data_IF_050748359690
#
_entry.id   IF_050748359690
#
_cell.length_a   1.000
_cell.length_b   1.000
_cell.length_c   1.000
_cell.angle_alpha   90.00
_cell.angle_beta   90.00
_cell.angle_gamma   90.00
#
_symmetry.space_group_name_H-M   'P 1'
#
loop_
_entity.id
_entity.type
_entity.pdbx_description
1 polymer ?
#
# COMPACT_ATOMS: atom_id res chain seq x y z
N UNK A 1 30.11 6.16 8.21
CA UNK A 1 29.70 7.07 9.37
C UNK A 1 29.03 6.16 10.51
N UNK A 2 29.57 6.85 11.79
CA UNK A 2 29.11 6.16 12.79
C UNK A 2 27.74 5.93 13.30
N UNK A 3 27.30 4.65 13.69
CA UNK A 3 25.83 4.35 13.64
C UNK A 3 25.55 5.17 14.96
N UNK A 4 23.97 5.17 14.84
CA UNK A 4 23.42 6.04 16.09
C UNK A 4 22.99 5.35 17.12
N UNK A 5 23.50 6.02 18.17
CA UNK A 5 23.10 5.56 19.31
C UNK A 5 21.31 5.12 19.80
N UNK A 6 20.31 3.86 18.82
CA UNK A 6 19.22 3.55 19.12
C UNK A 6 19.07 2.55 19.58
N UNK A 7 18.70 2.19 20.78
CA UNK A 7 18.61 0.89 21.56
C UNK A 7 18.58 -0.34 20.95
N UNK A 8 18.95 -1.58 21.90
CA UNK A 8 19.22 -2.51 22.14
C UNK A 8 18.55 -3.66 20.67
N UNK A 9 17.66 -3.03 20.18
CA UNK A 9 16.67 -3.64 19.55
C UNK A 9 15.83 -2.83 18.39
N UNK A 10 16.62 -1.46 17.50
CA UNK A 10 16.80 -0.71 16.64
C UNK A 10 17.62 -1.41 15.50
N UNK A 11 17.50 -0.87 14.37
CA UNK A 11 18.50 -0.70 13.32
C UNK A 11 18.74 0.70 13.28
N UNK A 12 20.00 0.83 12.82
CA UNK A 12 20.46 1.99 12.55
C UNK A 12 20.19 2.89 11.51
N UNK A 13 20.37 4.56 11.64
CA UNK A 13 19.28 5.20 11.03
C UNK A 13 19.93 4.96 9.69
N UNK A 14 21.94 4.86 9.26
CA UNK A 14 21.99 4.18 7.97
C UNK A 14 22.65 2.75 7.61
N UNK A 15 22.23 1.81 7.12
CA UNK A 15 22.19 0.50 7.04
C UNK A 15 21.98 0.04 5.41
N UNK A 16 23.33 -0.80 5.28
CA UNK A 16 22.77 -1.37 3.43
C UNK A 16 21.61 -1.82 3.14
N UNK A 17 21.42 -1.91 2.20
CA UNK A 17 20.17 -2.44 1.38
C UNK A 17 19.93 -4.19 1.81
N UNK A 18 20.92 -4.63 1.76
CA UNK A 18 20.52 -6.15 1.93
C UNK A 18 20.52 -5.67 2.90
N UNK A 19 20.84 -5.97 4.33
CA UNK A 19 20.31 -5.90 5.86
C UNK A 19 19.31 -4.92 6.30
N UNK A 20 18.52 -3.78 5.44
CA UNK A 20 17.33 -3.46 5.60
C UNK A 20 16.07 -4.27 5.21
N UNK A 21 15.92 -4.92 3.96
CA UNK A 21 15.02 -5.53 3.34
C UNK A 21 14.03 -6.67 4.46
N UNK A 22 15.25 -7.40 5.25
CA UNK A 22 14.44 -8.78 6.01
C UNK A 22 13.73 -7.82 7.22
N UNK A 23 13.73 -5.93 7.48
CA UNK A 23 12.83 -5.30 8.34
C UNK A 23 12.00 -4.71 8.30
N UNK A 24 11.98 -5.14 6.28
CA UNK A 24 10.89 -4.22 5.57
C UNK A 24 9.78 -5.23 5.34
N UNK A 25 10.15 -6.63 5.77
CA UNK A 25 9.21 -7.32 5.55
C UNK A 25 8.35 -8.04 6.75
N UNK A 26 9.37 -7.81 7.91
CA UNK A 26 8.71 -7.57 9.05
C UNK A 26 7.50 -6.79 9.70
N UNK A 27 7.63 -5.50 9.20
CA UNK A 27 6.79 -4.66 8.95
C UNK A 27 7.36 -3.45 9.73
N UNK A 28 6.74 -2.17 10.27
CA UNK A 28 6.83 -1.15 10.85
C UNK A 28 8.36 -0.35 11.17
N UNK A 29 8.93 -0.50 9.61
CA UNK A 29 9.85 0.39 9.44
C UNK A 29 9.92 0.88 8.14
N UNK A 30 9.91 2.05 7.68
CA UNK A 30 10.02 2.88 6.33
C UNK A 30 11.46 2.92 5.96
N UNK A 31 11.97 2.36 4.74
CA UNK A 31 13.58 2.68 4.16
C UNK A 31 13.66 3.93 3.23
N UNK A 32 14.55 4.86 3.69
CA UNK A 32 14.83 5.85 2.47
C UNK A 32 15.77 5.11 1.48
N UNK A 33 16.00 4.84 0.43
CA UNK A 33 16.81 3.94 -0.72
C UNK A 33 16.60 4.64 -2.25
N UNK A 34 17.57 3.94 -2.58
CA UNK A 34 17.64 4.38 -4.17
C UNK A 34 16.95 2.87 -4.88
N UNK A 35 15.61 3.21 -5.63
CA UNK A 35 14.55 1.96 -5.63
C UNK A 35 15.56 0.95 -6.93
N UNK A 36 16.23 1.20 -7.31
CA UNK A 36 16.62 0.13 -8.39
C UNK A 36 17.22 -1.05 -7.64
N UNK A 37 18.16 -0.65 -6.78
CA UNK A 37 19.13 -1.59 -5.86
C UNK A 37 18.06 -2.49 -4.94
N UNK A 38 17.14 -1.39 -4.25
CA UNK A 38 16.05 -2.42 -3.49
C UNK A 38 15.55 -3.30 -4.01
N UNK A 39 14.54 -2.82 -5.26
CA UNK A 39 14.03 -3.57 -6.08
C UNK A 39 14.38 -5.19 -6.34
N UNK A 40 16.04 -5.15 -6.68
CA UNK A 40 16.36 -6.64 -6.94
C UNK A 40 16.45 -7.25 -5.20
N UNK A 41 16.83 -6.88 -4.75
CA UNK A 41 17.59 -7.86 -3.23
C UNK A 41 15.68 -8.03 -2.73
N UNK A 42 14.90 -7.00 -2.79
CA UNK A 42 13.00 -7.36 -2.76
C UNK A 42 12.68 -8.58 -3.59
N UNK A 43 12.83 -8.73 -5.06
CA UNK A 43 12.84 -9.75 -6.21
C UNK A 43 13.27 -10.95 -5.48
N UNK A 44 14.40 -10.77 -4.77
CA UNK A 44 15.18 -12.44 -4.47
C UNK A 44 14.31 -12.50 -3.28
N UNK A 45 13.97 -11.93 -2.05
CA UNK A 45 13.63 -12.48 -0.78
C UNK A 45 12.17 -12.68 -0.59
N UNK A 46 11.42 -11.91 -1.04
CA UNK A 46 9.95 -11.60 -0.57
C UNK A 46 9.45 -12.65 -1.89
N UNK A 47 8.20 -13.53 -1.07
CA UNK A 47 7.24 -14.01 -1.66
C UNK A 47 6.62 -13.33 -2.71
N UNK A 48 6.22 -13.51 -3.77
CA UNK A 48 4.85 -13.12 -4.68
C UNK A 48 3.74 -12.43 -3.38
N UNK A 49 3.22 -12.44 -2.57
CA UNK A 49 2.68 -12.14 -1.70
C UNK A 49 2.64 -11.02 -1.21
N UNK A 50 4.22 -10.44 -0.70
CA UNK A 50 4.54 -9.87 0.33
C UNK A 50 5.01 -8.68 -1.19
N UNK A 51 5.53 -8.94 -2.13
CA UNK A 51 5.68 -7.78 -3.54
C UNK A 51 4.56 -7.49 -3.38
N UNK A 52 2.85 -7.90 -3.55
CA UNK A 52 2.03 -7.14 -3.73
C UNK A 52 1.42 -6.06 -2.78
N UNK A 53 1.94 -6.46 -1.34
CA UNK A 53 1.40 -5.52 -0.39
C UNK A 53 2.31 -4.55 -0.23
N UNK A 54 3.56 -4.49 -0.70
CA UNK A 54 4.80 -3.50 -0.65
C UNK A 54 4.45 -2.38 -1.08
N UNK A 55 3.72 -1.02 -0.41
CA UNK A 55 3.66 -0.03 -0.53
C UNK A 55 4.94 1.06 -0.64
N UNK A 56 5.35 1.62 -1.78
CA UNK A 56 6.94 2.59 -2.55
C UNK A 56 6.02 3.94 -2.51
N UNK A 57 6.78 4.70 -1.81
CA UNK A 57 6.45 6.38 -1.76
C UNK A 57 7.24 6.70 -3.01
N UNK A 58 7.28 7.16 -3.76
CA UNK A 58 8.09 8.67 -4.12
C UNK A 58 8.84 9.47 -3.58
N UNK A 59 10.07 9.63 -3.27
CA UNK A 59 10.90 10.88 -2.80
C UNK A 59 10.70 11.97 -2.89
N UNK A 60 11.06 12.75 -1.81
CA UNK A 60 10.99 14.05 -2.55
C UNK A 60 12.12 14.74 -3.62
N UNK A 61 12.93 14.04 -3.86
CA UNK A 61 14.15 14.00 -5.08
C UNK A 61 13.55 13.27 -6.49
N UNK A 62 12.43 13.15 -7.08
CA UNK A 62 11.94 12.38 -7.97
C UNK A 62 12.37 12.76 -9.39
N UNK A 63 13.38 14.40 -9.37
CA UNK A 63 13.93 15.07 -10.69
C UNK A 63 15.17 14.75 -10.62
N UNK A 64 15.84 14.18 -9.68
CA UNK A 64 17.30 13.72 -9.97
C UNK A 64 17.70 13.74 -10.94
N UNK A 65 19.02 14.52 -11.50
CA UNK A 65 19.82 14.24 -12.88
C UNK A 65 20.61 13.41 -12.47
N UNK A 66 20.32 11.76 -12.11
CA UNK A 66 20.27 10.95 -11.60
C UNK A 66 22.35 10.90 -11.96
N UNK A 67 22.47 10.47 -13.62
CA UNK A 67 24.28 10.86 -13.86
C UNK A 67 24.94 11.93 -14.79
N UNK A 68 25.87 12.67 -13.80
CA UNK A 68 26.93 13.19 -14.15
C UNK A 68 28.29 12.37 -14.14
N UNK A 69 28.82 12.79 -15.19
CA UNK A 69 30.59 12.76 -15.10
C UNK A 69 31.28 13.35 -13.66
N UNK A 70 31.68 12.82 -13.07
CA UNK A 70 32.61 13.28 -11.98
C UNK A 70 34.16 13.39 -12.54
N UNK A 71 34.62 14.39 -13.35
CA UNK A 71 36.14 14.89 -14.15
C UNK A 71 36.46 15.71 -12.52
N UNK A 72 37.91 15.65 -12.79
CA UNK A 72 38.82 16.44 -12.22
C UNK A 72 38.47 17.38 -12.09
N UNK A 73 39.13 18.73 -11.30
CA UNK A 73 39.02 20.04 -11.22
C UNK A 73 39.81 20.99 -12.29
N UNK A 74 39.57 21.52 -13.12
CA UNK A 74 40.17 21.84 -13.78
C UNK A 74 40.77 21.02 -15.52
N UNK A 75 39.78 19.98 -15.41
CA UNK A 75 40.50 19.19 -16.77
C UNK A 75 40.13 19.60 -17.68
N UNK A 76 40.77 20.03 -18.87
CA UNK A 76 40.36 19.93 -20.25
C UNK A 76 39.11 19.25 -20.74
N UNK A 77 39.00 18.52 -20.54
CA UNK A 77 37.92 17.07 -20.88
C UNK A 77 36.78 18.04 -20.26
N UNK A 78 36.55 18.29 -19.65
CA UNK A 78 35.34 18.91 -18.77
C UNK A 78 34.10 19.25 -19.65
N UNK A 79 34.59 20.39 -20.66
CA UNK A 79 33.61 20.76 -22.17
C UNK A 79 33.42 19.21 -22.57
N UNK A 80 34.19 18.59 -23.37
CA UNK A 80 34.07 17.69 -23.73
C UNK A 80 32.83 16.84 -23.40
N UNK A 81 32.88 16.20 -22.14
CA UNK A 81 32.35 15.04 -22.06
C UNK A 81 30.87 16.10 -21.54
N UNK A 82 30.50 17.29 -21.21
CA UNK A 82 29.22 18.32 -21.02
C UNK A 82 28.83 18.25 -22.56
N UNK A 83 29.42 18.42 -23.42
CA UNK A 83 28.74 18.61 -25.26
C UNK A 83 28.32 17.11 -25.23
N UNK A 84 28.82 15.97 -24.61
CA UNK A 84 28.58 14.64 -25.23
C UNK A 84 27.45 14.13 -24.39
N UNK A 85 27.29 14.84 -23.10
CA UNK A 85 26.42 14.62 -21.88
C UNK A 85 25.06 14.88 -22.89
N UNK A 86 24.86 16.06 -23.19
CA UNK A 86 23.98 17.10 -23.76
C UNK A 86 23.22 16.44 -24.94
N UNK A 87 24.23 15.91 -25.77
CA UNK A 87 24.10 15.27 -27.24
C UNK A 87 23.15 13.79 -26.75
N UNK A 88 23.80 13.01 -26.03
CA UNK A 88 23.22 11.66 -25.77
C UNK A 88 21.98 11.96 -24.99
N UNK A 89 21.20 12.97 -23.87
CA UNK A 89 20.46 13.68 -23.58
C UNK A 89 19.44 13.77 -24.82
N UNK A 90 19.63 14.81 -25.81
CA UNK A 90 19.02 15.28 -27.21
C UNK A 90 18.61 13.83 -27.93
N UNK A 91 19.83 13.27 -27.85
CA UNK A 91 19.36 12.05 -28.98
C UNK A 91 18.19 11.17 -28.18
N UNK A 92 18.26 11.12 -26.93
CA UNK A 92 17.57 10.53 -26.47
C UNK A 92 18.23 8.93 -25.69
N UNK A 93 19.30 8.33 -25.78
CA UNK A 93 20.04 7.41 -25.41
C UNK A 93 20.37 7.30 -24.47
N UNK A 94 20.43 8.35 -23.42
CA UNK A 94 20.40 8.34 -21.97
C UNK A 94 18.26 7.51 -21.14
N UNK A 95 17.44 7.94 -21.92
CA UNK A 95 16.40 7.43 -21.88
C UNK A 95 15.95 6.21 -22.38
N UNK A 96 16.12 5.80 -23.29
CA UNK A 96 16.54 4.19 -23.56
C UNK A 96 17.39 3.45 -22.74
N UNK A 97 18.62 3.71 -22.75
CA UNK A 97 19.26 2.94 -21.65
C UNK A 97 18.94 2.80 -20.22
N UNK A 98 18.16 3.63 -19.32
CA UNK A 98 17.34 3.94 -18.50
C UNK A 98 16.38 3.03 -18.53
N UNK A 99 15.49 2.65 -19.67
CA UNK A 99 14.22 2.01 -20.04
C UNK A 99 14.93 0.43 -19.98
N UNK A 100 16.08 0.06 -20.27
CA UNK A 100 16.45 -1.08 -20.92
C UNK A 100 16.77 -1.78 -19.32
N UNK A 101 17.68 -0.81 -18.97
CA UNK A 101 18.37 -1.59 -17.46
C UNK A 101 17.68 -0.98 -16.22
N UNK A 102 16.89 -0.26 -16.08
CA UNK A 102 16.34 0.02 -14.96
C UNK A 102 15.26 -1.03 -14.55
N UNK A 103 15.83 -1.38 -13.04
CA UNK A 103 15.28 -2.08 -12.63
C UNK A 103 14.17 -1.70 -12.01
N UNK A 104 12.60 -2.00 -12.64
CA UNK A 104 10.98 -1.44 -11.85
C UNK A 104 11.00 -2.72 -11.18
N UNK A 105 9.84 -1.64 -10.09
CA UNK A 105 9.11 -2.88 -9.04
C UNK A 105 8.78 -4.46 -9.46
N UNK A 106 9.03 -5.01 -9.36
CA UNK A 106 8.60 -6.80 -9.65
C UNK A 106 7.13 -6.63 -10.03
N UNK A 107 6.38 -7.37 -11.32
CA UNK A 107 5.30 -7.44 -11.47
C UNK A 107 4.48 -8.16 -10.12
N UNK A 108 3.37 -8.09 -9.71
CA UNK A 108 2.84 -8.82 -9.06
C UNK A 108 2.15 -10.13 -9.66
N UNK A 109 2.49 -11.34 -9.37
CA UNK A 109 1.98 -12.22 -10.02
C UNK A 109 0.68 -12.19 -9.50
N UNK A 110 0.37 -12.05 -8.59
CA UNK A 110 -0.89 -12.29 -8.07
C UNK A 110 -2.02 -11.46 -8.93
N UNK A 111 -2.54 -12.02 -9.70
CA UNK A 111 -3.02 -11.52 -10.77
C UNK A 111 -4.35 -10.77 -9.82
N UNK A 112 -4.06 -8.73 -9.59
CA UNK A 112 -4.98 -7.94 -9.54
C UNK A 112 -5.41 -8.18 -8.58
N UNK A 113 -5.51 -8.74 -7.23
CA UNK A 113 -6.48 -9.08 -5.83
C UNK A 113 -7.49 -7.56 -5.86
N UNK A 114 -8.57 -7.91 -6.95
CA UNK A 114 -9.74 -7.16 -6.27
C UNK A 114 -9.68 -8.14 -4.75
N UNK A 115 -9.85 -7.15 -3.97
CA UNK A 115 -9.93 -8.06 -2.61
C UNK A 115 -10.99 -8.37 -2.11
N UNK A 116 -11.40 -9.78 -2.64
CA UNK A 116 -12.82 -10.51 -2.32
C UNK A 116 -13.04 -9.80 -0.81
N UNK A 117 -14.37 -9.22 -1.05
CA UNK A 117 -14.90 -8.22 0.23
C UNK A 117 -15.54 -9.71 0.73
N UNK A 118 -14.69 -10.18 1.97
CA UNK A 118 -14.72 -10.81 2.85
C UNK A 118 -16.17 -10.73 3.88
N UNK A 119 -16.58 -12.00 4.02
CA UNK A 119 -18.08 -11.42 4.67
C UNK A 119 -17.71 -11.35 6.04
N UNK A 120 -16.25 -10.83 6.93
CA UNK A 120 -15.68 -10.32 7.98
C UNK A 120 -16.23 -8.82 7.70
N UNK A 121 -16.27 -8.45 6.39
CA UNK A 121 -16.64 -6.68 6.46
C UNK A 121 -17.53 -6.41 6.31
N UNK A 122 -18.22 -7.29 5.96
CA UNK A 122 -20.03 -6.94 5.76
C UNK A 122 -21.37 -7.48 6.92
N UNK A 123 -20.93 -8.34 8.16
CA UNK A 123 -21.17 -8.71 9.07
C UNK A 123 -21.79 -7.55 9.54
N UNK A 124 -21.89 -6.51 9.53
CA UNK A 124 -21.80 -5.48 10.36
C UNK A 124 -23.51 -4.72 10.37
N UNK A 125 -23.19 -4.55 8.89
CA UNK A 125 -24.37 -4.59 7.71
C UNK A 125 -25.80 -5.63 7.73
N UNK A 126 -25.38 -7.50 7.61
CA UNK A 126 -26.05 -8.41 7.57
C UNK A 126 -26.66 -8.04 9.33
N UNK A 127 -25.97 -7.80 10.46
CA UNK A 127 -26.46 -7.29 11.83
C UNK A 127 -27.22 -6.74 11.71
N UNK A 128 -27.18 -5.16 11.30
CA UNK A 128 -28.56 -4.37 11.66
C UNK A 128 -29.67 -4.59 10.69
N UNK A 129 -29.54 -5.07 9.85
CA UNK A 129 -30.60 -5.90 8.59
C UNK A 129 -31.20 -6.66 9.75
N UNK A 130 -30.60 -7.84 10.38
CA UNK A 130 -31.10 -8.78 10.66
C UNK A 130 -31.47 -7.93 11.85
N UNK A 131 -31.36 -7.29 12.94
CA UNK A 131 -32.14 -6.81 14.04
C UNK A 131 -33.78 -5.88 13.43
N UNK A 132 -32.85 -5.12 12.23
CA UNK A 132 -34.27 -4.21 12.08
C UNK A 132 -35.58 -5.16 11.31
N UNK A 133 -35.14 -6.39 10.44
CA UNK A 133 -36.26 -7.13 10.57
C UNK A 133 -37.12 -7.48 11.82
N UNK A 134 -36.26 -8.27 12.76
CA UNK A 134 -36.83 -8.58 14.12
C UNK A 134 -37.49 -7.82 14.65
N UNK A 135 -37.14 -6.00 14.95
CA UNK A 135 -37.92 -5.67 15.38
C UNK A 135 -39.26 -5.11 14.87
N UNK A 136 -39.02 -5.10 13.37
CA UNK A 136 -40.26 -4.67 12.65
C UNK A 136 -41.82 -5.93 12.48
N UNK A 137 -40.93 -7.26 13.13
CA UNK A 137 -41.88 -8.50 12.89
C UNK A 137 -42.42 -8.30 14.58
N UNK A 138 -41.64 -8.10 15.29
CA UNK A 138 -42.37 -7.98 16.68
C UNK A 138 -43.56 -6.69 16.87
N UNK A 139 -43.17 -5.45 15.92
CA UNK A 139 -43.97 -4.59 16.68
C UNK A 139 -45.39 -4.80 15.82
N UNK A 140 -45.20 -5.51 14.84
CA UNK A 140 -46.40 -6.07 14.34
C UNK A 140 -47.23 -7.45 14.64
N UNK A 141 -46.71 -8.19 15.08
CA UNK A 141 -47.35 -8.82 16.52
C UNK A 141 -47.98 -7.89 17.53
N UNK A 142 -47.21 -7.69 17.99
CA UNK A 142 -48.13 -6.65 19.57
C UNK A 142 -49.12 -5.78 18.99
N UNK A 143 -49.19 -5.29 17.44
CA UNK A 143 -50.23 -4.32 17.00
C UNK A 143 -51.19 -5.65 17.00
N UNK A 144 -51.13 -6.74 16.00
CA UNK A 144 -51.95 -7.59 16.03
C UNK A 144 -52.88 -8.09 17.43
N UNK A 145 -52.11 -8.49 18.47
CA UNK A 145 -52.75 -9.06 19.89
C UNK A 145 -53.29 -7.98 20.37
N UNK A 146 -52.45 -6.77 20.43
CA UNK A 146 -53.57 -5.30 20.93
C UNK A 146 -54.71 -5.14 20.21
N UNK A 147 -55.02 -5.16 18.75
CA UNK A 147 -56.43 -5.07 17.91
C UNK A 147 -57.39 -6.25 18.47
N UNK A 148 -56.75 -7.91 18.62
CA UNK A 148 -57.68 -9.05 19.00
C UNK A 148 -58.27 -8.72 20.01
N UNK A 149 -57.30 -8.44 21.31
CA UNK A 149 -57.77 -7.88 22.73
C UNK A 149 -58.51 -6.67 22.73
N UNK A 150 -58.44 -5.41 21.88
CA UNK A 150 -59.40 -4.41 21.92
C UNK A 150 -60.95 -5.08 21.43
N UNK A 151 -60.94 -5.88 20.00
CA UNK A 151 -61.98 -6.35 19.64
C UNK A 151 -62.69 -7.68 20.77
N UNK A 152 -62.29 -8.30 21.40
CA UNK A 152 -62.12 -8.86 22.14
C UNK A 152 -62.99 -8.15 23.32
N UNK A 153 -62.51 -7.28 23.86
CA UNK A 153 -63.19 -6.05 24.87
C UNK A 153 -64.30 -5.34 24.53
N UNK A 154 -64.12 -4.88 23.55
CA UNK A 154 -65.62 -4.27 22.57
C UNK A 154 -66.54 -5.90 22.59
N UNK A 155 -66.59 -6.67 22.00
CA UNK A 155 -67.36 -7.52 21.66
C UNK A 155 -68.25 -7.84 23.47
N UNK A 156 -67.09 -8.37 23.82
CA UNK A 156 -67.77 -8.64 25.45
C UNK A 156 -68.07 -7.16 26.63
N UNK A 157 -68.49 -6.05 26.04
CA UNK A 157 -69.47 -5.12 26.15
C UNK A 157 -70.49 -4.96 25.82
N UNK A 158 -70.31 -4.94 24.48
CA UNK A 158 -71.50 -5.34 23.86
C UNK A 158 -72.55 -6.33 24.08
N UNK A 159 -72.50 -7.06 24.90
CA UNK A 159 -72.70 -9.10 25.33
C UNK A 159 -73.60 -8.43 26.66
N UNK A 160 -72.69 -7.47 27.62
CA UNK A 160 -73.11 -7.08 28.82
C UNK A 160 -74.42 -5.82 29.00
#
# INVERSE_FOLDING_TARGET
VQPSREGKHTIPVYTDVITAVPYLQRGGYAFHCEMTEAFQDIADQFDANEICELRTTTGLFNDLRLMSFVVPKRSMYTEMFRITMMRLQEIGLIKRTLTIHRIEKPICQSGGRVLPVEVSGVSTAFAVLGVGMLLSTMIMLLEKLHWNYMMKRQYRNFLN
#
